data_IF_701756472387
#
_entry.id   IF_701756472387
#
_cell.length_a   1.000
_cell.length_b   1.000
_cell.length_c   1.000
_cell.angle_alpha   90.00
_cell.angle_beta   90.00
_cell.angle_gamma   90.00
#
_symmetry.space_group_name_H-M   'P 1'
#
loop_
_entity.id
_entity.type
_entity.pdbx_description
1 polymer ?
#
# COMPACT_ATOMS: atom_id res chain seq x y z
N UNK A 1 2.68 57.05 1.32
CA UNK A 1 3.33 55.88 1.37
C UNK A 1 1.74 55.07 1.82
N UNK A 2 1.56 54.07 1.05
CA UNK A 2 0.93 53.05 1.31
C UNK A 2 1.37 51.80 -0.18
N UNK A 3 2.01 50.80 0.95
CA UNK A 3 2.66 49.99 0.15
C UNK A 3 1.66 48.83 -0.39
N UNK A 4 1.02 48.68 -1.43
CA UNK A 4 0.40 47.36 -1.97
C UNK A 4 0.99 46.18 -1.73
N UNK A 5 -0.10 45.18 -1.71
CA UNK A 5 0.20 44.07 -1.39
C UNK A 5 0.90 43.23 -2.40
N UNK A 6 2.01 42.45 -2.26
CA UNK A 6 2.12 41.63 -3.40
C UNK A 6 1.21 40.69 -3.82
N UNK A 7 0.64 41.16 -4.75
CA UNK A 7 0.18 39.43 -5.45
C UNK A 7 1.15 38.50 -6.16
N UNK A 8 0.88 37.44 -4.78
CA UNK A 8 1.66 36.06 -5.50
C UNK A 8 1.31 35.86 -6.72
N UNK A 9 2.23 36.18 -7.83
CA UNK A 9 1.95 35.28 -9.50
C UNK A 9 0.72 33.95 -9.37
N UNK A 10 -0.23 34.05 -10.23
CA UNK A 10 -0.30 33.19 -10.32
C UNK A 10 0.41 32.03 -12.12
N UNK A 11 1.05 31.54 -11.23
CA UNK A 11 2.00 30.85 -12.76
C UNK A 11 0.39 29.91 -13.39
N UNK A 12 1.10 30.39 -15.09
CA UNK A 12 -0.03 30.40 -15.70
C UNK A 12 0.45 28.92 -15.80
N UNK A 13 0.06 27.74 -15.30
CA UNK A 13 0.22 26.56 -15.38
C UNK A 13 -0.04 26.10 -17.32
N UNK A 14 0.89 26.03 -18.10
CA UNK A 14 0.77 25.62 -19.25
C UNK A 14 0.35 24.20 -19.19
N UNK A 15 -0.39 23.63 -19.69
CA UNK A 15 -1.11 22.20 -19.75
C UNK A 15 -0.04 21.75 -20.40
N UNK A 16 0.90 21.12 -19.99
CA UNK A 16 2.10 20.26 -20.07
C UNK A 16 1.26 18.70 -19.37
N UNK A 17 1.17 17.94 -20.36
CA UNK A 17 0.59 16.42 -20.23
C UNK A 17 0.99 16.06 -19.39
N UNK A 18 3.21 15.91 -19.80
CA UNK A 18 3.92 15.45 -19.48
C UNK A 18 5.03 16.15 -18.51
N UNK A 19 5.27 16.39 -17.38
CA UNK A 19 5.95 16.89 -16.41
C UNK A 19 6.86 16.36 -15.66
N UNK A 20 7.83 16.53 -15.59
CA UNK A 20 9.04 15.79 -14.33
C UNK A 20 8.08 16.32 -12.97
N UNK A 21 8.26 15.21 -12.20
CA UNK A 21 7.66 15.38 -10.79
C UNK A 21 8.46 14.93 -10.07
N UNK A 22 9.16 15.48 -8.72
CA UNK A 22 10.34 14.99 -8.04
C UNK A 22 9.43 14.45 -7.23
N UNK A 23 10.69 13.04 -6.47
CA UNK A 23 9.54 12.45 -5.48
C UNK A 23 8.64 13.29 -4.05
N UNK A 24 9.01 14.07 -3.84
CA UNK A 24 8.57 14.85 -2.94
C UNK A 24 7.14 15.39 -3.11
N UNK A 25 7.29 15.51 -4.40
CA UNK A 25 5.68 15.91 -4.70
C UNK A 25 4.77 14.86 -5.04
N UNK A 26 5.23 13.75 -5.25
CA UNK A 26 5.23 12.34 -6.24
C UNK A 26 4.27 12.16 -4.53
N UNK A 27 4.97 12.19 -3.46
CA UNK A 27 4.17 11.82 -2.14
C UNK A 27 3.34 12.85 -1.87
N UNK A 28 3.43 14.46 -1.98
CA UNK A 28 2.21 14.81 -1.43
C UNK A 28 0.95 14.90 -1.87
N UNK A 29 0.74 14.31 -3.67
CA UNK A 29 0.16 13.89 -4.00
C UNK A 29 -0.91 12.72 -3.93
N UNK A 30 0.13 11.87 -2.68
CA UNK A 30 -0.82 10.48 -2.29
C UNK A 30 -2.06 11.29 -1.00
N UNK A 31 -2.79 11.28 -2.11
CA UNK A 31 -4.29 11.47 -1.35
C UNK A 31 -4.67 10.43 -0.26
N UNK A 32 -4.43 10.59 1.09
CA UNK A 32 -4.85 9.68 2.47
C UNK A 32 -6.29 10.14 2.57
N UNK A 33 -6.90 11.17 1.92
CA UNK A 33 -7.99 11.66 2.85
C UNK A 33 -9.09 10.99 1.68
N UNK A 34 -9.40 9.92 1.60
CA UNK A 34 -10.61 9.16 1.23
C UNK A 34 -11.50 9.77 1.28
N UNK A 35 -12.17 10.48 1.79
CA UNK A 35 -13.77 11.31 2.10
C UNK A 35 -14.06 11.77 1.06
N UNK A 36 -13.45 11.70 0.59
CA UNK A 36 -13.66 12.71 -1.40
C UNK A 36 -13.37 12.19 -2.31
N UNK A 37 -12.72 10.90 -2.07
CA UNK A 37 -12.55 9.92 -3.74
C UNK A 37 -13.52 8.65 -3.44
N UNK A 38 -14.23 8.42 -2.49
CA UNK A 38 -14.85 7.24 -2.50
C UNK A 38 -16.61 7.13 -3.56
N UNK A 39 -16.14 8.33 -3.80
CA UNK A 39 -17.71 9.26 -4.72
C UNK A 39 -17.23 8.96 -6.47
N UNK A 40 -16.38 8.55 -6.94
CA UNK A 40 -15.91 8.36 -8.46
C UNK A 40 -15.19 7.52 -9.09
N UNK A 41 -14.55 6.59 -8.23
CA UNK A 41 -14.07 5.31 -8.62
C UNK A 41 -14.68 3.85 -8.59
N UNK A 42 -15.78 4.49 -7.52
CA UNK A 42 -16.57 2.79 -6.85
C UNK A 42 -17.94 2.96 -7.91
N UNK A 43 -17.81 4.28 -8.91
CA UNK A 43 -19.13 4.21 -9.48
C UNK A 43 -19.22 3.48 -10.96
N UNK A 44 -18.43 2.69 -11.33
CA UNK A 44 -18.45 2.49 -12.43
C UNK A 44 -18.79 0.61 -12.12
N UNK A 45 -19.04 0.46 -11.34
CA UNK A 45 -19.92 -0.69 -10.65
C UNK A 45 -20.54 -0.93 -9.55
N UNK A 46 -21.41 0.92 -9.44
CA UNK A 46 -23.24 1.00 -8.46
C UNK A 46 -24.21 -0.07 -8.75
N UNK A 47 -23.82 -1.08 -8.71
CA UNK A 47 -25.11 -1.90 -8.86
C UNK A 47 -25.40 -3.14 -7.19
N UNK A 48 -26.15 -2.31 -6.15
CA UNK A 48 -26.00 -2.40 -4.94
C UNK A 48 -25.05 -2.59 -3.69
N UNK A 49 -25.35 -1.67 -2.99
CA UNK A 49 -24.54 -1.14 -1.96
C UNK A 49 -24.75 -2.05 -0.77
N UNK A 50 -25.79 -3.27 -0.73
CA UNK A 50 -25.44 -4.06 0.25
C UNK A 50 -24.66 -5.58 0.38
N UNK A 51 -23.98 -5.70 -0.98
CA UNK A 51 -23.34 -6.92 -1.00
C UNK A 51 -21.89 -6.36 -1.16
N UNK A 52 -21.44 -4.68 -1.37
CA UNK A 52 -20.13 -4.33 -0.59
C UNK A 52 -19.97 -4.25 0.78
N UNK A 53 -20.83 -4.69 1.96
CA UNK A 53 -20.55 -4.88 3.17
C UNK A 53 -20.34 -6.17 3.38
N UNK A 54 -20.43 -7.18 2.48
CA UNK A 54 -20.45 -9.10 2.42
C UNK A 54 -18.86 -9.49 1.72
N UNK A 55 -18.80 -8.80 0.84
CA UNK A 55 -17.51 -8.87 0.00
C UNK A 55 -16.22 -8.18 0.50
N UNK A 56 -15.06 -9.02 0.51
CA UNK A 56 -14.01 -8.51 0.76
C UNK A 56 -13.01 -7.62 0.29
N UNK A 57 -12.33 -6.34 0.84
CA UNK A 57 -11.83 -5.55 0.03
C UNK A 57 -10.29 -5.98 -0.67
N UNK A 58 -9.77 -7.11 0.34
CA UNK A 58 -8.81 -8.21 -0.18
C UNK A 58 -8.76 -8.84 -1.40
N UNK A 59 -10.39 -9.75 -1.14
CA UNK A 59 -10.76 -10.37 -2.83
C UNK A 59 -11.14 -9.51 -3.71
N UNK A 60 -11.39 -7.97 -3.82
CA UNK A 60 -11.97 -7.18 -4.85
C UNK A 60 -10.35 -6.78 -5.48
N UNK A 61 -9.17 -6.54 -4.74
CA UNK A 61 -8.13 -5.91 -4.99
C UNK A 61 -7.43 -7.49 -5.74
N UNK A 62 -7.90 -8.79 -5.18
CA UNK A 62 -6.96 -9.60 -6.21
C UNK A 62 -8.09 -10.12 -7.32
N UNK A 63 -8.89 -9.72 -7.61
CA UNK A 63 -9.62 -10.06 -8.81
C UNK A 63 -9.08 -8.35 -9.91
N UNK A 64 -8.86 -7.17 -8.94
CA UNK A 64 -9.07 -6.15 -10.09
C UNK A 64 -7.33 -5.86 -10.58
N UNK A 65 -6.34 -6.81 -9.48
CA UNK A 65 -4.74 -6.73 -10.25
C UNK A 65 -4.23 -8.28 -10.85
N UNK A 66 -5.73 -9.33 -11.13
CA UNK A 66 -5.56 -10.40 -12.01
C UNK A 66 -5.85 -9.53 -13.35
N UNK A 67 -6.46 -8.11 -13.56
CA UNK A 67 -7.28 -7.95 -15.02
C UNK A 67 -5.92 -6.96 -15.29
N UNK A 68 -4.54 -6.51 -14.23
CA UNK A 68 -3.77 -5.94 -14.30
C UNK A 68 -2.65 -6.08 -14.73
N UNK A 69 -2.14 -7.40 -13.88
CA UNK A 69 -0.77 -8.09 -13.49
C UNK A 69 -0.68 -9.40 -14.30
N UNK A 70 -0.21 -9.63 -15.66
CA UNK A 70 -0.19 -10.84 -16.03
C UNK A 70 1.27 -11.57 -15.98
N UNK A 71 1.82 -11.18 -15.30
CA UNK A 71 3.39 -11.92 -14.98
C UNK A 71 3.00 -13.40 -14.13
N UNK A 72 3.98 -14.17 -14.64
CA UNK A 72 3.49 -15.39 -14.36
C UNK A 72 3.61 -15.59 -12.57
N UNK A 73 5.04 -15.01 -12.22
CA UNK A 73 4.91 -14.71 -10.58
C UNK A 73 3.33 -14.24 -9.78
N UNK A 74 2.82 -13.28 -10.72
CA UNK A 74 1.73 -12.93 -9.76
C UNK A 74 0.30 -13.93 -9.82
N UNK A 75 0.37 -14.62 -11.13
CA UNK A 75 -0.39 -15.81 -11.79
C UNK A 75 -0.33 -16.80 -10.68
N UNK A 76 0.47 -17.36 -10.27
CA UNK A 76 1.25 -18.27 -9.30
C UNK A 76 0.55 -17.89 -7.91
N UNK A 77 0.76 -16.74 -7.62
CA UNK A 77 0.44 -16.29 -6.17
C UNK A 77 -1.31 -16.22 -6.34
N UNK A 78 -1.70 -15.61 -7.15
CA UNK A 78 -3.39 -15.48 -7.67
C UNK A 78 -3.67 -16.96 -7.16
N UNK A 79 -3.44 -17.90 -7.94
CA UNK A 79 -3.93 -19.25 -8.02
C UNK A 79 -3.92 -20.03 -6.60
N UNK A 80 -2.81 -20.00 -5.95
CA UNK A 80 -2.80 -19.83 -4.74
C UNK A 80 -3.62 -19.35 -3.27
N UNK A 81 -3.55 -17.99 -3.82
CA UNK A 81 -4.72 -16.90 -3.00
C UNK A 81 -6.25 -17.29 -3.22
N UNK A 82 -6.55 -17.06 -4.34
CA UNK A 82 -8.07 -17.18 -5.12
C UNK A 82 -9.06 -18.05 -3.99
N UNK A 83 -8.74 -18.97 -4.35
CA UNK A 83 -9.20 -20.30 -3.45
C UNK A 83 -9.40 -20.16 -1.76
N UNK A 84 -8.81 -19.10 -1.01
CA UNK A 84 -8.55 -18.63 0.23
C UNK A 84 -9.47 -17.63 0.92
N UNK A 85 -9.60 -17.20 -0.36
CA UNK A 85 -10.17 -15.52 -0.79
C UNK A 85 -11.41 -15.55 -1.31
N UNK A 86 -12.55 -15.97 -1.57
CA UNK A 86 -13.14 -15.35 -1.97
C UNK A 86 -14.56 -14.77 -1.78
N UNK A 87 -14.52 -14.84 -0.26
CA UNK A 87 -15.40 -14.01 0.66
C UNK A 87 -15.02 -13.46 2.17
N UNK A 88 -14.99 -12.09 2.82
CA UNK A 88 -14.79 -11.60 3.86
C UNK A 88 -14.25 -12.81 5.05
N UNK A 89 -15.76 -13.57 5.26
CA UNK A 89 -15.09 -14.81 6.59
C UNK A 89 -14.25 -15.76 5.68
N UNK A 90 -14.05 -16.09 4.64
CA UNK A 90 -12.47 -16.81 4.24
C UNK A 90 -11.40 -16.72 4.63
N UNK A 91 -11.46 -14.90 3.77
CA UNK A 91 -10.27 -14.46 4.47
C UNK A 91 -9.88 -14.39 6.34
N UNK A 92 -11.00 -13.91 6.69
CA UNK A 92 -10.72 -14.40 8.38
C UNK A 92 -10.38 -15.47 8.41
N UNK A 93 -11.12 -16.52 8.03
CA UNK A 93 -10.59 -18.10 8.42
C UNK A 93 -9.24 -18.20 7.82
N UNK A 94 -9.10 -18.23 6.46
CA UNK A 94 -7.55 -18.18 6.49
C UNK A 94 -6.25 -17.68 6.53
N UNK A 95 -6.56 -16.53 7.31
CA UNK A 95 -5.47 -15.84 7.61
C UNK A 95 -4.13 -16.05 7.47
N UNK A 96 -4.18 -17.52 8.57
CA UNK A 96 -2.93 -18.26 8.95
C UNK A 96 -2.47 -18.61 7.43
N UNK A 97 -2.61 -19.15 6.58
CA UNK A 97 -2.48 -19.39 5.18
C UNK A 97 -2.54 -18.65 4.08
N UNK A 98 -2.98 -17.22 4.55
CA UNK A 98 -2.78 -15.98 2.93
C UNK A 98 -1.36 -15.56 3.45
N UNK A 99 -1.37 -14.68 4.94
CA UNK A 99 -0.17 -13.99 5.36
C UNK A 99 1.29 -15.23 4.81
N UNK A 100 1.03 -16.53 5.51
CA UNK A 100 2.78 -16.35 4.99
C UNK A 100 3.11 -16.46 2.90
N UNK A 101 1.90 -17.17 2.70
CA UNK A 101 2.16 -16.51 0.71
C UNK A 101 2.60 -15.53 0.49
N UNK A 102 1.99 -14.41 0.92
CA UNK A 102 2.39 -13.23 1.25
C UNK A 102 3.57 -13.12 1.19
N UNK A 103 4.24 -13.02 2.55
CA UNK A 103 5.58 -13.17 3.12
C UNK A 103 6.67 -13.58 2.39
N UNK A 104 6.18 -14.93 2.17
CA UNK A 104 7.15 -15.60 1.49
C UNK A 104 7.44 -14.61 0.06
N UNK A 105 6.65 -14.07 -1.13
CA UNK A 105 6.74 -13.61 -2.08
C UNK A 105 7.31 -11.94 -1.79
N UNK A 106 7.08 -11.46 -0.96
CA UNK A 106 7.93 -10.16 -0.38
C UNK A 106 9.16 -10.44 0.32
N UNK A 107 9.69 -11.58 0.19
CA UNK A 107 11.25 -11.96 0.65
C UNK A 107 11.75 -12.35 -1.02
N UNK A 108 11.01 -12.97 -1.53
CA UNK A 108 11.69 -13.16 -2.83
C UNK A 108 11.67 -11.98 -3.48
N UNK A 109 11.22 -10.60 -3.32
CA UNK A 109 11.59 -9.42 -4.04
C UNK A 109 11.72 -9.24 -5.14
N UNK A 110 10.66 -9.71 -5.96
CA UNK A 110 10.65 -9.62 -7.56
C UNK A 110 9.53 -8.16 -7.84
N UNK A 111 10.56 -7.83 -8.80
CA UNK A 111 9.80 -6.71 -9.04
C UNK A 111 8.70 -6.13 -9.95
N UNK A 112 8.21 -7.42 -10.58
CA UNK A 112 6.90 -7.21 -11.35
C UNK A 112 5.79 -7.68 -10.60
N UNK A 113 5.84 -8.16 -9.11
CA UNK A 113 4.68 -8.07 -8.65
C UNK A 113 4.65 -7.03 -7.23
N UNK A 114 5.78 -6.50 -6.83
CA UNK A 114 6.12 -5.88 -5.93
C UNK A 114 4.50 -4.82 -5.50
N UNK A 115 4.16 -4.11 -6.34
CA UNK A 115 3.86 -3.27 -6.20
C UNK A 115 2.02 -3.73 -6.16
N UNK A 116 1.66 -4.49 -6.76
CA UNK A 116 0.45 -5.68 -6.91
C UNK A 116 0.44 -5.74 -4.93
N UNK A 117 1.69 -6.45 -4.84
CA UNK A 117 1.84 -7.74 -3.42
C UNK A 117 1.92 -6.34 -2.10
N UNK A 118 2.14 -4.77 -2.55
CA UNK A 118 2.12 -4.02 -1.14
C UNK A 118 0.27 -3.54 -1.09
N UNK A 119 -0.25 -3.59 -2.13
CA UNK A 119 -1.48 -3.21 -2.27
C UNK A 119 -2.31 -4.02 -1.86
N UNK A 120 -1.95 -5.40 -2.30
CA UNK A 120 -2.66 -6.45 -1.30
C UNK A 120 -2.98 -6.55 0.24
N UNK A 121 -1.90 -6.26 0.96
CA UNK A 121 -1.09 -6.03 2.19
C UNK A 121 -1.78 -5.00 2.36
N UNK A 122 -2.09 -4.15 2.20
CA UNK A 122 -3.08 -2.60 2.27
C UNK A 122 -4.57 -3.17 2.65
N UNK A 123 -5.33 -3.95 1.50
CA UNK A 123 -6.31 -4.39 1.85
C UNK A 123 -6.74 -5.46 2.36
N UNK A 124 -5.96 -5.92 2.65
CA UNK A 124 -5.87 -7.49 4.05
C UNK A 124 -5.45 -7.07 5.45
N UNK A 125 -4.92 -5.69 5.31
CA UNK A 125 -4.70 -5.12 6.96
C UNK A 125 -6.31 -4.28 7.14
N UNK A 126 -6.91 -3.69 5.85
CA UNK A 126 -8.38 -3.50 5.55
C UNK A 126 -9.42 -3.97 6.68
N UNK A 127 -9.07 -5.54 5.77
CA UNK A 127 -10.03 -6.56 6.12
C UNK A 127 -9.86 -7.07 7.67
N UNK A 128 -8.88 -7.10 8.22
CA UNK A 128 -8.76 -8.03 9.67
C UNK A 128 -8.25 -7.15 10.57
N UNK A 129 -7.80 -5.40 10.62
CA UNK A 129 -7.55 -4.96 11.52
C UNK A 129 -6.56 -5.46 12.62
N UNK A 130 -7.65 -5.72 14.08
CA UNK A 130 -6.75 -6.32 15.20
C UNK A 130 -6.01 -7.39 14.71
N UNK A 131 -6.81 -8.54 14.31
CA UNK A 131 -6.18 -9.56 13.32
C UNK A 131 -4.78 -9.66 13.07
N UNK A 132 -4.74 -8.86 11.60
CA UNK A 132 -3.56 -8.27 10.95
C UNK A 132 -2.48 -8.21 11.79
N UNK A 133 -2.95 -6.90 13.19
CA UNK A 133 -1.74 -5.96 13.70
C UNK A 133 -1.06 -7.31 14.17
N UNK A 134 -1.15 -8.16 15.03
CA UNK A 134 -0.04 -9.63 15.38
C UNK A 134 0.72 -9.49 14.23
N UNK A 135 0.64 -9.97 13.07
CA UNK A 135 1.53 -10.14 12.12
C UNK A 135 2.00 -9.01 11.73
N UNK A 136 1.26 -7.42 11.65
CA UNK A 136 2.02 -6.53 11.23
C UNK A 136 3.66 -6.35 11.94
N UNK A 137 3.54 -6.43 13.52
CA UNK A 137 4.40 -6.19 14.33
C UNK A 137 5.83 -7.11 14.35
N UNK A 138 4.51 -8.82 13.98
CA UNK A 138 5.84 -10.16 14.12
C UNK A 138 6.89 -9.70 12.98
N UNK A 139 6.44 -9.34 12.04
CA UNK A 139 7.41 -9.54 11.20
C UNK A 139 6.90 -8.51 9.79
N UNK A 140 5.71 -8.97 9.40
CA UNK A 140 5.60 -8.18 8.26
C UNK A 140 6.11 -6.40 7.94
N UNK A 141 6.21 -5.56 9.13
CA UNK A 141 6.84 -4.19 8.94
C UNK A 141 8.20 -4.23 8.70
N UNK A 142 8.86 -5.45 9.51
CA UNK A 142 10.03 -5.90 9.26
C UNK A 142 10.37 -5.75 7.76
N UNK A 143 9.91 -7.07 7.50
CA UNK A 143 10.00 -7.38 6.19
C UNK A 143 9.60 -6.38 4.92
N UNK A 144 9.03 -5.07 5.25
CA UNK A 144 8.21 -4.30 4.37
C UNK A 144 9.36 -3.38 4.00
N UNK A 145 10.63 -3.01 5.31
CA UNK A 145 11.18 -2.40 5.51
C UNK A 145 12.83 -2.88 5.33
N UNK A 146 13.10 -3.99 5.35
CA UNK A 146 14.35 -4.60 4.28
C UNK A 146 14.04 -4.86 2.97
N UNK A 147 12.86 -4.50 2.57
CA UNK A 147 12.70 -4.63 1.37
C UNK A 147 13.29 -3.04 0.73
N UNK A 148 13.00 -1.73 1.54
CA UNK A 148 13.59 -0.75 1.38
C UNK A 148 15.46 -0.78 1.35
N UNK A 149 15.91 -1.55 2.54
CA UNK A 149 16.95 -1.67 2.79
C UNK A 149 17.69 -2.52 1.39
N UNK A 150 17.29 -3.46 1.30
CA UNK A 150 17.94 -4.60 0.09
C UNK A 150 18.36 -3.44 -1.07
N UNK A 151 16.91 -3.32 -1.92
CA UNK A 151 17.10 -2.48 -2.89
C UNK A 151 18.05 -1.47 -3.02
N UNK A 152 18.22 -0.56 -1.32
CA UNK A 152 19.80 0.36 -1.63
C UNK A 152 20.75 -0.40 -1.72
N UNK A 153 20.89 -1.50 -1.05
CA UNK A 153 22.12 -2.21 -1.55
C UNK A 153 23.11 -2.63 -3.22
N UNK A 154 21.26 -2.64 -3.47
CA UNK A 154 21.38 -3.37 -5.26
C UNK A 154 22.17 -2.08 -5.94
N UNK A 155 20.97 -0.80 -5.53
CA UNK A 155 21.26 0.04 -5.94
C UNK A 155 22.12 0.94 -6.19
N UNK A 156 23.91 0.59 -4.92
CA UNK A 156 24.88 1.25 -4.61
C UNK A 156 25.81 0.45 -6.01
N UNK A 157 25.47 -0.40 -6.26
CA UNK A 157 26.10 -1.28 -7.48
C UNK A 157 25.66 -0.55 -8.79
N UNK A 158 24.31 -0.01 -9.32
CA UNK A 158 23.68 0.67 -10.37
C UNK A 158 23.30 1.73 -10.66
N UNK A 159 23.68 2.92 -9.33
CA UNK A 159 23.72 4.17 -9.58
C UNK A 159 22.23 4.42 -9.60
N UNK A 160 21.52 3.92 -10.12
CA UNK A 160 19.60 4.42 -10.40
C UNK A 160 18.78 4.10 -8.69
N UNK A 161 18.50 5.09 -8.31
CA UNK A 161 17.47 5.27 -7.18
C UNK A 161 16.21 4.62 -7.87
N UNK A 162 15.56 3.85 -7.36
CA UNK A 162 14.32 3.05 -7.74
C UNK A 162 12.97 3.51 -6.82
N UNK A 163 12.82 5.11 -7.61
CA UNK A 163 11.95 6.13 -7.26
C UNK A 163 10.27 5.40 -6.72
N UNK A 164 10.53 4.87 -7.87
CA UNK A 164 8.92 3.69 -7.77
C UNK A 164 8.94 3.14 -6.55
N UNK A 165 9.85 1.72 -6.07
CA UNK A 165 9.51 0.83 -5.42
C UNK A 165 9.44 2.51 -4.03
N UNK A 166 10.09 3.11 -4.08
CA UNK A 166 10.63 4.00 -2.58
C UNK A 166 8.75 4.70 -2.56
N UNK A 167 8.12 4.81 -3.37
CA UNK A 167 6.85 5.50 -3.53
C UNK A 167 5.71 4.07 -2.92
N UNK A 168 5.64 3.17 -3.50
CA UNK A 168 5.02 2.31 -2.97
C UNK A 168 5.40 1.62 -2.21
N UNK A 169 6.54 1.60 -1.41
CA UNK A 169 6.45 1.28 -0.06
C UNK A 169 5.57 2.26 1.31
N UNK A 170 6.34 3.82 0.31
CA UNK A 170 5.54 4.85 1.15
C UNK A 170 4.04 4.74 1.36
N UNK A 171 3.52 4.76 0.42
CA UNK A 171 2.13 4.66 0.11
C UNK A 171 1.63 3.45 0.84
N UNK A 172 2.18 2.05 0.73
CA UNK A 172 1.32 0.74 1.76
C UNK A 172 1.51 1.28 2.82
N UNK A 173 2.71 1.95 3.30
CA UNK A 173 3.14 2.34 4.88
C UNK A 173 1.78 2.86 4.90
N UNK A 174 1.52 4.49 4.47
CA UNK A 174 0.92 5.24 4.66
C UNK A 174 -0.74 4.63 4.85
N UNK A 175 -1.32 3.48 3.75
CA UNK A 175 -2.38 2.99 4.05
C UNK A 175 -2.73 1.97 5.32
N UNK A 176 -1.44 1.66 5.38
CA UNK A 176 -1.35 0.90 6.67
C UNK A 176 -1.59 1.31 7.96
N UNK A 177 -0.75 2.94 8.45
CA UNK A 177 -0.76 3.63 9.47
C UNK A 177 -2.46 3.89 9.43
N UNK A 178 -3.22 4.12 7.81
CA UNK A 178 -4.60 4.93 8.21
C UNK A 178 -5.39 3.90 8.53
N UNK A 179 -5.51 2.34 8.09
CA UNK A 179 -6.48 0.65 8.61
C UNK A 179 -6.34 1.08 10.33
N UNK A 180 -4.51 0.97 10.65
CA UNK A 180 -4.29 0.57 11.91
C UNK A 180 -4.58 1.46 12.60
N UNK A 181 -4.41 3.08 13.00
CA UNK A 181 -4.14 4.09 13.38
C UNK A 181 -4.87 4.17 14.60
N UNK A 182 -6.06 3.59 15.04
CA UNK A 182 -6.61 2.94 16.41
C UNK A 182 -6.24 2.16 17.15
N UNK A 183 -5.64 0.77 16.64
CA UNK A 183 -5.02 0.10 17.34
C UNK A 183 -3.97 0.22 17.34
N UNK A 184 -2.59 0.57 16.91
CA UNK A 184 -1.55 1.93 17.26
C UNK A 184 -1.84 2.28 17.94
N UNK A 185 -2.23 3.39 17.83
CA UNK A 185 -2.41 4.51 19.18
C UNK A 185 -2.75 3.92 20.62
N UNK A 186 -3.38 2.57 20.90
CA UNK A 186 -3.21 1.91 22.13
C UNK A 186 -2.05 0.96 22.63
N UNK A 187 -1.19 0.75 21.67
CA UNK A 187 0.05 0.10 21.95
C UNK A 187 1.19 0.98 21.14
N UNK A 188 1.70 2.38 21.67
CA UNK A 188 2.31 2.92 20.65
C UNK A 188 3.51 2.98 21.41
N UNK A 189 3.96 2.23 22.83
CA UNK A 189 5.43 1.93 23.65
C UNK A 189 5.86 0.60 22.19
N UNK A 190 4.96 -0.40 22.16
CA UNK A 190 5.92 -1.14 21.77
C UNK A 190 6.44 -1.12 19.96
N UNK A 191 5.65 -0.17 19.45
CA UNK A 191 5.50 0.57 18.25
C UNK A 191 6.48 1.75 17.96
N UNK A 192 6.83 1.74 19.22
CA UNK A 192 7.79 3.46 19.76
C UNK A 192 9.47 2.21 19.27
N UNK A 193 9.54 1.32 20.24
CA UNK A 193 10.39 0.12 20.47
C UNK A 193 10.61 -0.37 18.76
N UNK A 194 9.73 -1.09 18.00
CA UNK A 194 9.45 -1.34 17.00
C UNK A 194 10.77 -0.63 15.69
N UNK A 195 9.91 0.70 15.85
CA UNK A 195 10.33 1.88 14.75
C UNK A 195 11.41 2.26 15.17
N UNK A 196 12.00 2.82 16.34
CA UNK A 196 13.68 3.49 16.62
C UNK A 196 14.03 2.31 15.98
N UNK A 197 14.32 1.29 16.15
CA UNK A 197 14.96 -0.05 15.51
C UNK A 197 15.36 0.03 13.96
N UNK A 198 14.87 0.56 13.10
CA UNK A 198 14.75 0.98 12.23
C UNK A 198 14.72 2.74 11.48
N UNK A 199 14.56 3.61 12.30
CA UNK A 199 14.28 4.89 12.04
C UNK A 199 15.80 5.40 12.81
N UNK A 200 16.68 5.03 14.11
CA UNK A 200 17.77 5.25 14.39
C UNK A 200 18.78 4.60 14.38
N UNK A 201 18.77 3.07 13.51
CA UNK A 201 19.74 2.36 13.48
C UNK A 201 20.43 3.02 11.58
#
# INVERSE_FOLDING_TARGET
MTKKPKNSKKDGQEHRPFRYQTLHERLNNININVVHRIRYHDTVNLVDNQDLIRTSYFYQSLEHWSTLNFSEVYTKLHNQLRPLANSLEQVVYNREKILPLLRQSLIEQNPLIIETLLDLIVQLARDLQSDFYIYYKQYLFADIINLLINSKKIQQQQHEINTQLLEQVFQCLTYLFKHLWRIMLKDLASLYELYSKYLFS
#
